data_IF_266018375831
#
_entry.id   IF_266018375831
#
_cell.length_a   1.000
_cell.length_b   1.000
_cell.length_c   1.000
_cell.angle_alpha   90.00
_cell.angle_beta   90.00
_cell.angle_gamma   90.00
#
_symmetry.space_group_name_H-M   'P 1'
#
loop_
_entity.id
_entity.type
_entity.pdbx_description
1 polymer ?
#
# COMPACT_ATOMS: atom_id res chain seq x y z
N UNK A 1 14.52 18.05 70.04
CA UNK A 1 15.27 18.21 68.68
C UNK A 1 15.25 17.02 68.38
N UNK A 2 15.32 16.16 69.18
CA UNK A 2 14.92 14.61 69.34
C UNK A 2 14.18 13.79 68.14
N UNK A 3 12.77 14.47 68.09
CA UNK A 3 11.19 13.75 67.55
C UNK A 3 11.82 14.02 66.06
N UNK A 4 12.12 15.07 65.35
CA UNK A 4 12.33 15.61 64.22
C UNK A 4 13.80 14.68 63.50
N UNK A 5 14.66 14.04 64.44
CA UNK A 5 15.42 13.48 63.74
C UNK A 5 15.37 11.67 63.93
N UNK A 6 13.89 11.17 64.60
CA UNK A 6 14.01 10.20 64.61
C UNK A 6 13.26 10.12 63.16
N UNK A 7 12.29 11.13 62.78
CA UNK A 7 11.38 10.90 61.90
C UNK A 7 12.19 11.57 60.27
N UNK A 8 13.12 11.66 60.28
CA UNK A 8 14.13 12.13 59.16
C UNK A 8 14.72 11.04 58.26
N UNK A 9 14.97 9.70 59.15
CA UNK A 9 15.36 8.51 58.40
C UNK A 9 14.50 7.94 57.75
N UNK A 10 13.05 8.36 58.11
CA UNK A 10 12.01 7.27 58.01
C UNK A 10 11.39 7.94 56.38
N UNK A 11 11.38 9.53 56.55
CA UNK A 11 11.54 10.68 55.41
C UNK A 11 12.40 10.53 54.11
N UNK A 12 13.41 10.32 54.64
CA UNK A 12 14.79 9.86 53.50
C UNK A 12 13.94 8.76 52.39
N UNK A 13 13.43 7.16 53.29
CA UNK A 13 13.55 6.37 52.93
C UNK A 13 12.02 5.95 52.03
N UNK A 14 11.11 6.96 52.52
CA UNK A 14 9.99 7.32 51.23
C UNK A 14 10.50 8.61 50.72
N UNK A 15 11.23 9.02 50.54
CA UNK A 15 12.02 9.87 49.48
C UNK A 15 12.74 9.15 48.41
N UNK A 16 13.06 8.23 48.63
CA UNK A 16 13.94 7.10 47.91
C UNK A 16 13.40 5.85 47.04
N UNK A 17 12.04 5.83 48.17
CA UNK A 17 10.74 4.62 47.12
C UNK A 17 10.30 5.81 46.01
N UNK A 18 9.75 6.81 46.52
CA UNK A 18 8.95 8.03 45.62
C UNK A 18 9.93 8.27 44.24
N UNK A 19 11.25 7.84 44.32
CA UNK A 19 12.60 8.19 43.37
C UNK A 19 12.05 7.39 42.17
N UNK A 20 12.22 6.14 43.29
CA UNK A 20 12.01 4.77 42.17
C UNK A 20 11.10 4.37 41.75
N UNK A 21 9.78 4.85 42.15
CA UNK A 21 8.87 4.96 41.57
C UNK A 21 8.21 6.06 40.47
N UNK A 22 8.92 7.32 40.62
CA UNK A 22 9.20 8.09 39.31
C UNK A 22 10.18 8.05 38.33
N UNK A 23 10.72 7.17 38.73
CA UNK A 23 12.32 6.29 37.75
C UNK A 23 11.22 5.45 36.41
N UNK A 24 11.06 4.79 37.32
CA UNK A 24 10.09 3.37 36.68
C UNK A 24 8.76 4.12 36.00
N UNK A 25 8.23 4.77 36.09
CA UNK A 25 6.76 5.67 35.69
C UNK A 25 7.34 6.56 34.29
N UNK A 26 8.98 6.85 34.17
CA UNK A 26 9.13 7.88 33.35
C UNK A 26 10.03 6.56 32.38
N UNK A 27 10.49 5.95 33.05
CA UNK A 27 10.92 4.70 31.94
C UNK A 27 10.11 4.29 30.60
N UNK A 28 8.90 3.77 31.40
CA UNK A 28 7.81 3.32 31.11
C UNK A 28 6.98 4.48 29.92
N UNK A 29 7.21 5.85 30.09
CA UNK A 29 6.16 6.79 29.71
C UNK A 29 7.48 6.77 28.16
N UNK A 30 8.54 6.42 28.57
CA UNK A 30 9.32 6.85 26.93
C UNK A 30 9.57 5.42 26.17
N UNK A 31 9.53 4.39 26.86
CA UNK A 31 9.73 3.08 25.95
C UNK A 31 8.61 2.86 25.30
N UNK A 32 7.45 3.02 26.30
CA UNK A 32 6.14 2.48 25.51
C UNK A 32 6.27 2.90 24.16
N UNK A 33 6.03 4.17 24.14
CA UNK A 33 5.53 4.75 22.60
C UNK A 33 6.69 4.55 21.52
N UNK A 34 8.20 4.17 22.28
CA UNK A 34 9.29 3.62 20.98
C UNK A 34 8.85 2.32 20.76
N UNK A 35 9.20 1.68 21.63
CA UNK A 35 8.17 -0.33 21.39
C UNK A 35 6.99 0.02 20.50
N UNK A 36 6.07 0.84 20.63
CA UNK A 36 4.75 1.06 19.68
C UNK A 36 5.01 1.35 18.28
N UNK A 37 6.42 2.58 18.44
CA UNK A 37 6.12 3.05 16.85
C UNK A 37 7.27 1.98 16.52
N UNK A 38 8.19 1.05 16.79
CA UNK A 38 8.67 0.26 15.91
C UNK A 38 7.70 -0.42 15.37
N UNK A 39 6.75 -1.21 16.53
CA UNK A 39 5.78 -2.15 15.94
C UNK A 39 5.10 -1.66 14.81
N UNK A 40 4.99 -0.39 14.98
CA UNK A 40 4.15 0.29 14.11
C UNK A 40 4.67 0.33 12.57
N UNK A 41 5.72 0.55 12.38
CA UNK A 41 6.23 1.05 11.01
C UNK A 41 6.60 -0.19 10.45
N UNK A 42 7.06 -1.39 11.41
CA UNK A 42 7.46 -2.66 10.68
C UNK A 42 6.20 -2.89 9.87
N UNK A 43 4.83 -3.05 11.13
CA UNK A 43 3.55 -3.57 10.58
C UNK A 43 2.88 -2.72 9.03
N UNK A 44 3.45 -1.80 9.30
CA UNK A 44 3.05 -0.51 8.32
C UNK A 44 3.35 -0.90 7.03
N UNK A 45 4.89 -0.80 6.73
CA UNK A 45 6.11 -1.40 5.42
C UNK A 45 5.04 -2.53 5.23
N UNK A 46 4.96 -3.76 5.77
CA UNK A 46 4.49 -4.75 4.94
C UNK A 46 3.21 -4.79 4.46
N UNK A 47 2.11 -3.89 5.08
CA UNK A 47 0.77 -3.40 4.82
C UNK A 47 0.84 -2.55 3.51
N UNK A 48 1.87 -1.69 3.14
CA UNK A 48 1.98 -1.19 2.05
C UNK A 48 2.56 -1.59 0.65
N UNK A 49 3.74 -2.37 0.94
CA UNK A 49 4.29 -3.45 0.69
C UNK A 49 3.08 -4.11 0.00
N UNK A 50 2.35 -4.92 0.38
CA UNK A 50 0.84 -5.23 -0.16
C UNK A 50 0.07 -4.73 -0.72
N UNK A 51 0.09 -3.39 -0.21
CA UNK A 51 -1.26 -2.15 -1.26
C UNK A 51 -0.48 -1.77 -2.67
N UNK A 52 1.22 -1.70 -2.39
CA UNK A 52 1.80 -1.58 -3.91
C UNK A 52 1.39 -2.37 -4.92
N UNK A 53 1.54 -4.04 -4.60
CA UNK A 53 0.99 -5.65 -5.32
C UNK A 53 -0.22 -5.22 -5.77
N UNK A 54 -1.30 -4.66 -4.67
CA UNK A 54 -2.44 -4.58 -5.36
C UNK A 54 -2.78 -3.39 -6.13
N UNK A 55 -2.00 -2.34 -6.01
CA UNK A 55 -2.05 -1.20 -6.82
C UNK A 55 -1.70 -1.62 -8.27
N UNK A 56 -0.73 -2.31 -8.03
CA UNK A 56 0.03 -2.59 -9.70
C UNK A 56 -0.64 -3.62 -10.34
N UNK A 57 -1.29 -4.74 -9.62
CA UNK A 57 -2.53 -5.92 -9.92
C UNK A 57 -3.80 -5.02 -11.01
N UNK A 58 -3.90 -3.86 -9.88
CA UNK A 58 -5.27 -3.09 -10.71
C UNK A 58 -5.35 -2.09 -11.83
N UNK A 59 -3.94 -1.60 -11.49
CA UNK A 59 -3.46 -1.17 -13.03
C UNK A 59 -3.25 -1.92 -14.17
N UNK A 60 -2.82 -3.17 -13.83
CA UNK A 60 -2.73 -4.31 -14.95
C UNK A 60 -3.93 -4.93 -15.39
N UNK A 61 -4.88 -4.66 -14.60
CA UNK A 61 -6.25 -5.11 -14.90
C UNK A 61 -7.18 -4.08 -15.21
N UNK A 62 -6.89 -2.48 -15.28
CA UNK A 62 -7.51 -1.73 -15.72
C UNK A 62 -6.79 -1.71 -17.47
N UNK A 63 -5.44 -1.84 -17.45
CA UNK A 63 -4.94 -1.89 -18.61
C UNK A 63 -5.36 -2.98 -19.85
N UNK A 64 -5.73 -3.89 -19.65
CA UNK A 64 -6.57 -4.68 -20.33
C UNK A 64 -8.34 -4.80 -20.38
N UNK A 65 -8.99 -4.52 -19.43
CA UNK A 65 -10.90 -4.53 -19.07
C UNK A 65 -10.66 -3.23 -19.40
N UNK A 66 -9.70 -2.14 -19.28
CA UNK A 66 -10.66 -1.07 -19.30
C UNK A 66 -11.23 0.10 -17.91
N UNK A 67 -11.54 -1.21 -17.21
CA UNK A 67 -11.87 -0.82 -15.57
C UNK A 67 -10.99 -1.57 -14.68
N UNK A 68 -11.11 -0.82 -13.34
CA UNK A 68 -10.97 -1.33 -12.45
C UNK A 68 -11.71 -3.20 -11.45
N UNK A 69 -11.21 -3.51 -11.10
CA UNK A 69 -11.54 -5.30 -10.51
C UNK A 69 -12.46 -4.26 -8.83
N UNK A 70 -13.31 -4.90 -8.90
CA UNK A 70 -14.78 -4.95 -7.75
C UNK A 70 -14.21 -6.02 -6.63
N UNK A 71 -13.64 -7.30 -6.88
CA UNK A 71 -13.10 -8.10 -6.01
C UNK A 71 -11.85 -8.90 -6.09
N UNK A 72 -11.35 -9.43 -4.81
CA UNK A 72 -10.08 -10.08 -5.35
C UNK A 72 -9.75 -11.11 -5.57
N UNK A 73 -10.94 -11.87 -6.20
CA UNK A 73 -11.35 -13.54 -6.90
C UNK A 73 -11.19 -13.22 -8.03
N UNK A 74 -11.41 -12.50 -8.72
CA UNK A 74 -11.51 -11.50 -9.97
C UNK A 74 -10.28 -11.31 -10.43
N UNK A 75 -9.58 -10.12 -9.80
CA UNK A 75 -7.72 -9.87 -9.83
C UNK A 75 -7.18 -11.01 -9.51
N UNK A 76 -7.08 -12.08 -9.04
CA UNK A 76 -6.52 -13.14 -8.56
C UNK A 76 -6.00 -13.82 -10.22
N UNK A 77 -7.80 -14.37 -10.80
CA UNK A 77 -7.95 -15.51 -11.60
C UNK A 77 -7.27 -14.56 -13.23
N UNK A 78 -7.35 -12.76 -12.65
CA UNK A 78 -7.23 -11.98 -14.47
C UNK A 78 -5.23 -12.33 -13.92
N UNK A 79 -4.67 -12.12 -13.07
CA UNK A 79 -3.06 -12.27 -13.08
C UNK A 79 -2.31 -13.58 -13.44
N UNK A 80 -3.65 -14.43 -13.01
CA UNK A 80 -2.98 -16.10 -13.41
C UNK A 80 -3.29 -16.41 -14.53
N UNK A 81 -4.09 -15.66 -15.59
CA UNK A 81 -4.80 -15.87 -16.92
C UNK A 81 -4.38 -15.14 -17.98
N UNK A 82 -4.29 -14.05 -17.59
CA UNK A 82 -4.35 -12.30 -18.67
C UNK A 82 -2.31 -12.55 -19.03
N UNK A 83 -2.45 -12.27 -20.33
CA UNK A 83 -1.15 -11.94 -21.04
C UNK A 83 -1.03 -10.37 -21.40
N UNK A 84 -0.17 -9.88 -21.61
CA UNK A 84 0.19 -8.02 -21.59
C UNK A 84 0.84 -8.65 -23.19
N UNK A 85 -0.06 -7.22 -24.37
CA UNK A 85 0.44 -7.62 -25.12
C UNK A 85 1.98 -6.38 -25.65
N UNK A 86 3.06 -7.17 -25.75
CA UNK A 86 4.23 -6.45 -26.03
C UNK A 86 4.30 -5.66 -27.28
N UNK A 87 4.10 -3.93 -27.25
CA UNK A 87 4.10 -4.08 -28.82
C UNK A 87 5.25 -2.42 -28.52
N UNK A 88 6.25 -2.24 -29.50
CA UNK A 88 6.85 -1.43 -29.94
C UNK A 88 6.41 0.10 -31.07
N UNK A 89 6.36 1.19 -30.03
CA UNK A 89 5.98 2.10 -30.73
C UNK A 89 7.00 2.70 -31.87
N UNK A 90 6.71 3.12 -32.71
CA UNK A 90 7.80 4.08 -33.89
C UNK A 90 7.26 4.66 -34.58
N UNK A 91 7.56 6.16 -34.69
CA UNK A 91 7.31 7.34 -35.24
C UNK A 91 7.51 7.25 -36.75
N UNK A 92 7.16 7.08 -37.89
CA UNK A 92 7.40 6.93 -39.04
C UNK A 92 6.52 8.05 -39.96
N UNK A 93 7.00 8.32 -41.20
CA UNK A 93 6.23 9.21 -42.16
C UNK A 93 6.78 8.79 -43.55
N UNK A 94 5.53 9.27 -44.35
CA UNK A 94 5.67 8.51 -45.83
C UNK A 94 4.54 10.19 -46.20
N UNK A 95 4.78 10.02 -47.84
CA UNK A 95 4.84 11.09 -48.23
C UNK A 95 3.06 10.64 -49.27
N UNK A 96 2.63 11.80 -48.96
CA UNK A 96 0.84 11.66 -49.27
C UNK A 96 0.09 12.60 -50.07
N UNK A 97 0.33 12.57 -51.58
CA UNK A 97 -0.22 13.43 -52.28
C UNK A 97 -1.42 14.07 -51.90
N UNK A 98 -1.77 15.38 -51.77
CA UNK A 98 -2.63 16.32 -51.55
C UNK A 98 -3.32 16.66 -53.06
N UNK A 99 -4.66 16.29 -53.18
CA UNK A 99 -5.73 16.26 -54.43
C UNK A 99 -5.43 17.86 -54.45
N UNK A 100 -5.90 18.55 -53.21
CA UNK A 100 -6.65 20.09 -53.24
C UNK A 100 -5.61 21.02 -53.36
N UNK A 101 -4.15 20.71 -52.95
CA UNK A 101 -2.85 21.45 -52.70
C UNK A 101 -1.99 20.92 -54.22
N UNK A 102 -2.27 19.57 -54.79
CA UNK A 102 -1.27 19.12 -56.19
C UNK A 102 -0.05 19.13 -55.82
N UNK A 103 0.46 18.34 -54.29
CA UNK A 103 1.57 18.35 -53.91
C UNK A 103 1.45 17.20 -52.83
N UNK A 104 2.84 16.31 -52.82
CA UNK A 104 3.18 15.71 -51.78
C UNK A 104 3.68 16.30 -50.24
N UNK A 105 2.69 15.89 -49.11
CA UNK A 105 2.50 16.16 -47.59
C UNK A 105 3.14 14.98 -46.92
N UNK A 106 4.52 15.25 -46.01
CA UNK A 106 4.90 14.62 -45.22
C UNK A 106 3.54 14.42 -44.08
N UNK A 107 3.32 13.29 -44.03
CA UNK A 107 2.33 12.53 -43.21
C UNK A 107 3.27 11.84 -41.89
N UNK A 108 2.71 12.10 -40.78
CA UNK A 108 3.42 11.50 -39.64
C UNK A 108 2.65 10.25 -39.07
N UNK A 109 2.77 9.30 -38.74
CA UNK A 109 2.18 8.03 -38.29
C UNK A 109 2.88 7.21 -37.16
N UNK A 110 2.08 6.75 -36.63
CA UNK A 110 3.03 5.55 -35.27
C UNK A 110 2.57 4.64 -35.65
N UNK A 111 3.75 3.88 -35.96
CA UNK A 111 3.61 2.43 -36.73
C UNK A 111 3.86 1.42 -34.91
N UNK A 112 2.97 0.90 -34.75
CA UNK A 112 2.90 0.17 -33.40
C UNK A 112 3.06 -1.58 -33.78
N UNK A 113 4.25 -1.88 -33.76
CA UNK A 113 4.62 -3.44 -33.57
C UNK A 113 4.27 -4.17 -32.60
N UNK A 114 3.89 -5.58 -32.94
CA UNK A 114 3.62 -6.51 -31.34
C UNK A 114 4.66 -7.35 -31.62
N UNK A 115 5.19 -7.13 -30.50
CA UNK A 115 6.38 -8.05 -30.19
C UNK A 115 6.66 -9.31 -29.65
N UNK A 116 5.49 -9.47 -29.09
CA UNK A 116 5.16 -10.85 -27.98
C UNK A 116 4.05 -10.49 -27.01
N UNK A 117 3.83 -11.27 -26.61
CA UNK A 117 3.01 -11.90 -25.07
C UNK A 117 4.02 -12.08 -24.03
N UNK A 118 3.70 -11.40 -22.73
CA UNK A 118 4.12 -11.80 -21.89
C UNK A 118 2.97 -12.02 -20.47
N UNK A 119 2.80 -13.01 -19.51
CA UNK A 119 1.99 -13.40 -18.81
C UNK A 119 1.98 -12.38 -17.44
N UNK A 120 0.97 -11.78 -16.74
CA UNK A 120 0.64 -10.75 -16.41
C UNK A 120 1.68 -10.79 -14.86
N UNK A 121 1.49 -12.31 -14.30
CA UNK A 121 2.26 -13.19 -13.57
C UNK A 121 3.18 -12.82 -13.18
N UNK A 122 4.03 -13.11 -14.51
CA UNK A 122 5.56 -12.96 -14.63
C UNK A 122 5.87 -12.02 -15.13
N UNK A 123 5.01 -10.88 -15.56
CA UNK A 123 5.42 -9.14 -15.29
C UNK A 123 5.82 -8.71 -13.84
N UNK A 124 4.70 -9.05 -12.96
CA UNK A 124 4.51 -8.45 -12.13
C UNK A 124 4.91 -9.21 -10.78
N UNK A 125 5.02 -10.22 -10.97
CA UNK A 125 5.66 -11.06 -8.96
C UNK A 125 6.39 -12.11 -9.57
N UNK A 126 7.01 -12.47 -10.69
CA UNK A 126 8.51 -13.21 -11.37
C UNK A 126 7.65 -14.32 -11.13
N UNK A 127 8.79 -15.44 -10.48
CA UNK A 127 8.21 -16.36 -9.60
C UNK A 127 7.34 -16.76 -8.50
N UNK A 128 7.32 -15.51 -7.89
CA UNK A 128 6.65 -15.58 -6.11
C UNK A 128 5.30 -15.67 -6.92
N UNK A 129 4.69 -16.56 -6.09
CA UNK A 129 3.33 -16.68 -5.87
C UNK A 129 2.13 -15.83 -4.34
N UNK A 130 2.90 -14.96 -4.25
CA UNK A 130 2.27 -13.71 -3.55
C UNK A 130 0.94 -13.41 -3.52
N UNK A 131 0.87 -13.23 -4.85
CA UNK A 131 -0.63 -12.90 -5.40
C UNK A 131 -1.27 -13.25 -5.15
N UNK A 132 -1.34 -14.95 -4.63
CA UNK A 132 -2.13 -15.77 -4.54
C UNK A 132 -2.95 -15.12 -3.05
N UNK A 133 -2.54 -14.51 -2.25
CA UNK A 133 -2.77 -14.23 -1.29
C UNK A 133 -2.87 -12.21 -0.71
N UNK A 134 -3.18 -11.95 -1.87
CA UNK A 134 -2.88 -10.51 -2.36
C UNK A 134 -4.58 -9.97 -0.96
N UNK A 135 -5.44 -10.59 -0.80
CA UNK A 135 -6.33 -9.81 -0.10
C UNK A 135 -6.06 -10.30 1.63
N UNK A 136 -5.20 -10.69 1.79
CA UNK A 136 -4.92 -11.28 2.99
C UNK A 136 -4.03 -10.09 4.02
N UNK A 137 -4.12 -9.55 4.88
CA UNK A 137 -3.19 -8.80 5.56
C UNK A 137 -2.06 -9.54 6.04
N UNK A 138 -0.80 -8.97 5.46
CA UNK A 138 0.66 -9.74 6.01
C UNK A 138 0.93 -9.50 7.17
N UNK A 139 0.02 -9.79 8.24
CA UNK A 139 0.50 -9.64 9.80
C UNK A 139 0.54 -11.11 10.73
N UNK A 140 1.52 -11.27 11.46
CA UNK A 140 1.51 -12.69 11.79
C UNK A 140 -0.07 -12.73 13.20
N UNK A 141 -1.19 -13.30 13.58
CA UNK A 141 -2.16 -13.31 14.00
C UNK A 141 -3.14 -12.49 14.04
N UNK A 142 -2.96 -12.27 12.77
CA UNK A 142 -4.62 -11.89 12.31
C UNK A 142 -5.08 -12.33 10.98
N UNK A 143 -6.27 -12.71 11.16
CA UNK A 143 -7.10 -13.29 10.04
C UNK A 143 -7.75 -11.93 9.29
N UNK A 144 -7.25 -11.02 8.67
CA UNK A 144 -8.18 -10.13 8.10
C UNK A 144 -7.87 -9.93 6.47
N UNK A 145 -9.30 -9.43 5.53
CA UNK A 145 -8.92 -9.28 4.39
C UNK A 145 -8.91 -7.88 4.20
N UNK A 146 -8.11 -7.22 2.91
CA UNK A 146 -8.46 -5.83 2.82
C UNK A 146 -10.16 -5.43 2.12
N UNK A 147 -10.56 -4.38 1.97
CA UNK A 147 -11.56 -4.43 1.54
C UNK A 147 -11.23 -3.24 0.11
N UNK A 148 -11.88 -4.51 -0.56
CA UNK A 148 -11.96 -3.52 -2.00
C UNK A 148 -12.93 -2.77 -2.81
N UNK A 149 -13.02 -1.71 -3.28
CA UNK A 149 -14.18 -0.87 -4.40
C UNK A 149 -13.52 -0.39 -5.30
N UNK A 150 -14.34 -0.51 -6.53
CA UNK A 150 -14.33 0.01 -7.73
C UNK A 150 -15.66 0.86 -8.04
N UNK A 151 -15.36 1.95 -8.63
CA UNK A 151 -16.07 3.03 -9.15
C UNK A 151 -16.17 3.36 -10.53
N UNK A 152 -17.19 4.57 -11.23
CA UNK A 152 -16.27 5.04 -12.29
C UNK A 152 -17.04 6.53 -11.50
N UNK A 153 -16.40 7.49 -11.67
CA UNK A 153 -16.63 8.93 -11.19
C UNK A 153 -16.49 10.07 -12.82
N UNK A 154 -17.40 10.52 -12.49
CA UNK A 154 -17.44 11.72 -13.30
C UNK A 154 -16.75 12.95 -12.89
N UNK A 155 -15.82 13.06 -14.03
CA UNK A 155 -14.99 14.69 -13.70
C UNK A 155 -15.05 15.23 -14.82
N UNK A 156 -15.87 16.14 -14.86
CA UNK A 156 -16.12 17.43 -16.17
C UNK A 156 -17.23 16.00 -17.31
N UNK A 157 -16.49 16.32 -18.11
CA UNK A 157 -17.21 15.23 -19.40
C UNK A 157 -16.60 13.98 -19.46
N UNK A 158 -16.07 13.89 -18.50
CA UNK A 158 -15.12 12.05 -18.81
C UNK A 158 -15.35 11.40 -17.72
N UNK A 159 -15.54 9.87 -17.63
CA UNK A 159 -16.00 9.02 -16.82
C UNK A 159 -14.46 8.16 -16.10
N UNK A 160 -14.23 8.43 -15.39
CA UNK A 160 -12.86 8.01 -14.83
C UNK A 160 -12.98 6.67 -13.94
N UNK A 161 -12.78 5.43 -14.04
CA UNK A 161 -12.75 4.79 -13.45
C UNK A 161 -11.46 4.83 -12.08
N UNK A 162 -12.17 4.57 -10.91
CA UNK A 162 -11.39 4.79 -10.34
C UNK A 162 -11.19 3.30 -9.09
N UNK A 163 -10.23 3.05 -8.05
CA UNK A 163 -10.96 2.16 -7.31
C UNK A 163 -10.39 2.79 -5.62
N UNK A 164 -10.77 2.00 -4.63
CA UNK A 164 -10.14 2.04 -2.95
C UNK A 164 -9.74 0.66 -2.57
N UNK A 165 -8.55 0.72 -1.76
CA UNK A 165 -8.35 -0.90 -1.05
C UNK A 165 -8.12 0.45 0.15
N UNK A 166 -8.64 -0.65 1.10
CA UNK A 166 -8.38 -0.13 2.81
C UNK A 166 -8.36 -1.06 3.69
N UNK A 167 -8.06 -1.30 4.74
CA UNK A 167 -8.08 -1.60 6.05
C UNK A 167 -7.84 -0.87 7.12
N UNK A 168 -8.68 -1.17 8.18
CA UNK A 168 -8.15 -0.63 9.57
C UNK A 168 -7.27 -0.84 10.35
N UNK A 169 -6.85 -0.08 10.99
CA UNK A 169 -5.62 0.25 12.23
C UNK A 169 -5.61 -0.22 12.78
N UNK A 170 -7.14 -0.64 13.63
CA UNK A 170 -7.37 -1.60 14.49
C UNK A 170 -7.15 -3.27 14.38
N UNK A 171 -7.03 -3.37 13.00
CA UNK A 171 -7.07 -4.55 12.65
C UNK A 171 -5.65 -4.69 12.76
N UNK A 172 -4.55 -3.81 12.08
CA UNK A 172 -3.11 -3.94 12.01
C UNK A 172 -2.19 -4.10 13.24
N UNK A 173 -2.81 -3.43 13.64
CA UNK A 173 -2.37 -3.05 15.67
C UNK A 173 -3.27 -3.73 16.61
N UNK A 174 -3.61 -4.76 15.97
CA UNK A 174 -4.70 -5.52 17.25
C UNK A 174 -4.10 -5.75 18.71
N UNK A 175 -2.94 -5.95 19.07
CA UNK A 175 -2.07 -6.46 19.98
C UNK A 175 -1.57 -5.40 21.10
N UNK A 176 -1.91 -3.92 19.94
CA UNK A 176 -1.22 -2.60 20.75
C UNK A 176 -2.01 -2.33 20.99
N UNK A 177 -1.13 -0.93 22.45
CA UNK A 177 -2.08 0.02 23.58
C UNK A 177 -3.23 0.44 22.51
N UNK A 178 -4.29 1.08 22.91
CA UNK A 178 -5.34 1.26 22.41
C UNK A 178 -4.86 3.18 23.12
N UNK A 179 -4.29 3.04 23.66
CA UNK A 179 -4.32 4.84 24.03
C UNK A 179 -3.27 4.96 23.00
N UNK A 180 -2.35 4.49 22.61
CA UNK A 180 -1.29 4.99 21.99
C UNK A 180 -1.79 4.92 20.42
N UNK A 181 -3.06 4.07 19.72
CA UNK A 181 -3.60 4.34 18.60
C UNK A 181 -4.19 5.80 18.36
N UNK A 182 -4.59 6.20 19.26
CA UNK A 182 -5.45 7.59 19.21
C UNK A 182 -4.45 9.07 18.84
N UNK A 183 -2.86 8.72 19.43
CA UNK A 183 -2.23 9.89 19.13
C UNK A 183 -1.95 9.70 17.21
#
# INVERSE_FOLDING_TARGET
MEIISKYKRIIEGLLWILILIFAYKVYGSINGPIEFNKVKNERFLKVIDRLKDIRNSQIAFKSVNGIYSDNFEGLIKFIDTAQYTLIQKRDSSFLEYDRTFRIDMLREVVVIDTLGYVNVKDSLFGSSLRYKNLALVPIKGVDAMFKIKSDIIKKGDYDVPVFEVSISKDIVLWDQNKDLLKQ
#
